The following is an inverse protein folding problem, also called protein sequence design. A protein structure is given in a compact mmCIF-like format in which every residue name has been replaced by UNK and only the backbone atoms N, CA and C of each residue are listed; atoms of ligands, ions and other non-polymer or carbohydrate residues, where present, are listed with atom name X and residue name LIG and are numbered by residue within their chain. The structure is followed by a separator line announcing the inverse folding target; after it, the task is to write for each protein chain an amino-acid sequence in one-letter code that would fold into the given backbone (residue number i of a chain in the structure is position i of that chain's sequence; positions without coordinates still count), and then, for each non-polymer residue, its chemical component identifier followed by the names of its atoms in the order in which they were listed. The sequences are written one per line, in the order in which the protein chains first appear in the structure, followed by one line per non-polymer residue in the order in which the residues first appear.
data_IF_479577014674
#
_entry.id   IF_479577014674
#
_cell.length_a   1.000
_cell.length_b   1.000
_cell.length_c   1.000
_cell.angle_alpha   90.00
_cell.angle_beta   90.00
_cell.angle_gamma   90.00
#
_symmetry.space_group_name_H-M   'P 1'
#
loop_
_entity.id
_entity.type
_entity.pdbx_description
1 polymer ?
#
# COMPACT_ATOMS: atom_id res chain seq x y z
N UNK A 1 -17.53 13.14 -32.28
CA UNK A 1 -16.36 13.61 -32.07
C UNK A 1 -15.91 12.41 -31.11
N UNK A 2 -14.39 12.28 -31.13
CA UNK A 2 -13.54 11.48 -30.38
C UNK A 2 -14.01 12.35 -28.95
N UNK A 3 -13.72 11.31 -27.74
CA UNK A 3 -14.14 11.94 -26.39
C UNK A 3 -12.69 12.05 -25.81
N UNK A 4 -12.33 12.78 -25.35
CA UNK A 4 -10.98 13.50 -24.71
C UNK A 4 -11.15 12.81 -23.42
N UNK A 5 -10.03 12.29 -23.51
CA UNK A 5 -9.82 11.50 -21.95
C UNK A 5 -10.07 12.01 -20.59
N UNK A 6 -9.91 13.82 -20.73
CA UNK A 6 -9.94 14.70 -19.60
C UNK A 6 -11.48 14.98 -19.31
N UNK A 7 -12.68 14.25 -19.98
CA UNK A 7 -14.14 15.00 -19.91
C UNK A 7 -14.69 13.97 -18.98
N UNK A 8 -14.74 14.15 -17.38
CA UNK A 8 -15.26 13.86 -16.45
C UNK A 8 -16.58 13.33 -16.61
N UNK A 9 -17.73 14.00 -17.53
CA UNK A 9 -18.85 13.79 -17.85
C UNK A 9 -19.28 13.80 -19.37
N UNK A 10 -19.55 12.74 -19.95
CA UNK A 10 -19.85 12.43 -21.01
C UNK A 10 -20.64 13.65 -22.21
N UNK A 11 -20.01 14.65 -22.79
CA UNK A 11 -21.15 15.74 -23.27
C UNK A 11 -22.21 15.48 -24.02
N UNK A 12 -22.27 13.82 -24.65
CA UNK A 12 -23.51 13.30 -25.68
C UNK A 12 -24.59 12.88 -24.80
N UNK A 13 -23.78 12.35 -23.44
CA UNK A 13 -25.05 11.39 -22.95
C UNK A 13 -25.28 12.07 -21.78
N UNK A 14 -24.50 12.48 -21.12
CA UNK A 14 -24.40 12.98 -19.69
C UNK A 14 -23.77 11.71 -18.84
N UNK A 15 -23.69 10.76 -19.16
CA UNK A 15 -22.62 9.44 -18.41
C UNK A 15 -21.64 10.13 -17.72
N UNK A 16 -21.29 10.01 -16.58
CA UNK A 16 -20.05 10.05 -15.59
C UNK A 16 -19.11 8.91 -16.38
N UNK A 17 -17.73 9.61 -17.32
CA UNK A 17 -16.87 8.37 -17.67
C UNK A 17 -15.89 8.07 -16.90
N UNK A 18 -15.74 9.26 -15.81
CA UNK A 18 -14.21 9.32 -15.33
C UNK A 18 -14.82 8.86 -13.71
N UNK A 19 -14.60 7.69 -13.29
CA UNK A 19 -14.76 7.28 -12.09
C UNK A 19 -14.53 8.30 -10.82
N UNK A 20 -15.29 8.67 -9.33
CA UNK A 20 -14.72 9.74 -8.94
C UNK A 20 -13.18 9.44 -8.95
N UNK A 21 -12.20 10.28 -8.54
CA UNK A 21 -10.98 10.06 -7.92
C UNK A 21 -10.65 9.73 -6.96
N UNK A 22 -10.45 8.56 -6.88
CA UNK A 22 -10.29 7.34 -5.28
C UNK A 22 -9.49 8.36 -4.63
N UNK A 23 -9.81 8.35 -3.24
CA UNK A 23 -9.47 8.92 -2.21
C UNK A 23 -8.15 9.07 -1.65
N UNK A 24 -7.14 9.07 -3.00
CA UNK A 24 -5.96 9.17 -3.11
C UNK A 24 -4.65 10.42 -2.38
N UNK A 25 -5.28 9.96 -1.47
CA UNK A 25 -4.47 10.50 0.08
C UNK A 25 -3.18 10.47 -0.16
N UNK A 26 -2.68 11.37 -0.06
CA UNK A 26 -0.88 11.45 -0.91
C UNK A 26 -0.18 11.08 0.67
N UNK A 27 -0.04 9.24 0.99
CA UNK A 27 0.77 8.35 1.99
C UNK A 27 2.47 9.52 2.27
N UNK A 28 2.70 9.57 3.37
CA UNK A 28 4.26 9.76 3.77
C UNK A 28 4.70 8.27 4.02
N UNK A 29 5.73 8.09 3.10
CA UNK A 29 6.63 6.66 2.68
C UNK A 29 7.27 6.62 4.44
N UNK A 30 7.71 7.40 4.75
CA UNK A 30 8.47 8.14 5.94
C UNK A 30 7.29 6.64 7.01
N UNK A 31 5.86 7.73 7.07
CA UNK A 31 5.19 6.93 8.00
C UNK A 31 4.87 5.58 7.92
N UNK A 32 4.87 5.33 6.63
CA UNK A 32 4.63 4.07 6.43
C UNK A 32 5.98 2.81 6.94
N UNK A 33 7.18 3.33 6.72
CA UNK A 33 7.59 2.47 7.01
C UNK A 33 8.01 2.65 8.41
N UNK A 34 8.07 3.87 9.04
CA UNK A 34 7.95 3.65 10.85
C UNK A 34 6.90 3.05 11.52
N UNK A 35 5.84 2.77 10.41
CA UNK A 35 4.22 2.22 10.95
C UNK A 35 4.65 0.48 11.09
N UNK A 36 5.76 -0.11 9.63
CA UNK A 36 5.81 -1.11 9.44
C UNK A 36 7.01 -1.37 10.91
N UNK A 37 8.16 -0.54 10.96
CA UNK A 37 9.25 -0.91 11.85
C UNK A 37 8.60 -0.92 12.72
N UNK A 38 7.48 -0.37 13.94
CA UNK A 38 6.98 -0.57 15.20
C UNK A 38 5.98 -1.83 15.06
N UNK A 39 5.27 -1.83 13.97
CA UNK A 39 4.53 -3.55 14.06
C UNK A 39 4.32 -3.62 12.63
N UNK A 40 4.44 -5.32 12.61
CA UNK A 40 4.97 -5.45 11.20
C UNK A 40 5.10 -4.96 9.89
N UNK A 41 3.20 -4.95 9.13
CA UNK A 41 2.41 -5.40 9.43
C UNK A 41 1.58 -4.22 9.08
N UNK A 42 1.76 -2.34 9.71
CA UNK A 42 1.28 -1.60 10.43
C UNK A 42 0.98 -0.93 9.38
N UNK A 43 2.43 -0.77 8.64
CA UNK A 43 2.40 0.09 6.92
C UNK A 43 1.59 -0.35 6.32
N UNK A 44 1.33 -1.59 5.78
CA UNK A 44 0.42 -2.00 4.84
C UNK A 44 -0.60 -1.65 5.63
N UNK A 45 -1.16 -1.37 6.71
CA UNK A 45 -2.80 -1.26 6.97
C UNK A 45 -2.78 0.35 6.72
N UNK A 46 -1.53 0.92 7.07
CA UNK A 46 -1.46 2.63 6.51
C UNK A 46 -1.72 2.76 5.82
N UNK A 47 -1.10 1.69 4.51
CA UNK A 47 -1.02 2.62 2.75
C UNK A 47 -2.87 1.65 2.92
N UNK A 48 -3.47 1.42 3.14
CA UNK A 48 -4.71 0.86 2.74
C UNK A 48 -5.16 -0.71 2.58
N UNK A 49 -3.53 -0.93 2.14
CA UNK A 49 -3.80 -2.84 2.07
C UNK A 49 -3.78 -3.50 3.39
N UNK A 50 -5.04 -3.54 4.15
CA UNK A 50 -5.42 -4.47 5.28
C UNK A 50 -5.18 -5.80 5.17
N UNK A 51 -5.69 -6.58 3.89
CA UNK A 51 -5.31 -7.84 3.78
C UNK A 51 -3.97 -8.32 3.48
N UNK A 52 -2.85 -7.21 2.90
CA UNK A 52 -1.48 -7.16 2.88
C UNK A 52 -1.00 -7.47 4.62
N UNK A 53 -1.42 -6.40 5.26
CA UNK A 53 -1.27 -6.54 6.38
C UNK A 53 -1.43 -7.26 7.51
N UNK A 54 -2.68 -7.61 7.43
CA UNK A 54 -3.12 -9.32 8.47
C UNK A 54 -1.83 -10.19 7.46
N UNK A 55 -1.79 -10.72 6.60
CA UNK A 55 -1.08 -11.44 6.37
C UNK A 55 0.57 -11.67 6.91
N UNK A 56 1.14 -10.18 6.70
CA UNK A 56 2.74 -10.18 7.35
C UNK A 56 2.35 -10.41 9.14
N UNK A 57 1.17 -10.35 9.30
CA UNK A 57 0.94 -10.32 11.00
C UNK A 57 0.83 -12.03 11.04
N UNK A 58 0.20 -12.32 10.48
CA UNK A 58 0.19 -14.55 10.93
C UNK A 58 1.24 -15.01 10.10
N UNK A 59 2.07 -14.46 9.37
CA UNK A 59 3.65 -14.81 8.87
C UNK A 59 4.92 -14.40 9.99
N UNK A 60 4.67 -13.06 10.48
CA UNK A 60 5.27 -13.02 12.08
C UNK A 60 4.92 -13.98 12.79
N UNK A 61 3.80 -14.18 12.96
CA UNK A 61 3.58 -14.98 14.63
C UNK A 61 4.01 -16.65 14.11
N UNK A 62 3.49 -16.93 13.17
CA UNK A 62 4.56 -18.24 12.50
C UNK A 62 5.87 -18.22 12.97
N UNK A 63 6.61 -17.06 11.96
CA UNK A 63 7.82 -17.20 12.21
C UNK A 63 8.67 -17.11 13.66
N UNK A 64 7.74 -16.39 14.94
CA UNK A 64 7.74 -16.33 15.87
C UNK A 64 7.42 -17.66 16.33
N UNK A 65 7.11 -18.28 16.28
CA UNK A 65 6.60 -19.89 16.99
C UNK A 65 7.42 -21.08 16.39
N UNK A 66 8.35 -20.66 15.29
CA UNK A 66 9.62 -21.22 14.48
C UNK A 66 11.08 -20.55 15.42
N UNK A 67 10.67 -19.95 15.79
CA UNK A 67 12.39 -19.34 16.75
C UNK A 67 12.72 -20.50 17.84
N UNK A 68 11.45 -21.56 18.55
CA UNK A 68 11.69 -22.54 18.83
C UNK A 68 12.50 -23.49 18.58
N UNK A 69 12.70 -23.95 16.93
CA UNK A 69 13.83 -24.69 16.11
C UNK A 69 14.61 -24.12 16.12
N UNK A 70 15.53 -22.48 16.53
CA UNK A 70 16.45 -22.04 15.47
C UNK A 70 15.99 -21.18 14.87
N UNK A 71 15.73 -21.80 13.92
CA UNK A 71 15.18 -21.50 12.12
C UNK A 71 14.29 -19.84 11.94
N UNK A 72 13.81 -19.66 13.45
CA UNK A 72 12.78 -18.26 13.40
C UNK A 72 13.63 -17.33 13.66
N UNK A 73 15.11 -17.72 14.06
CA UNK A 73 16.04 -16.22 14.26
C UNK A 73 16.53 -16.02 12.98
N UNK A 74 16.62 -16.36 12.06
CA UNK A 74 16.75 -15.87 11.09
C UNK A 74 15.63 -15.41 10.20
N UNK A 75 14.56 -15.68 9.64
CA UNK A 75 13.25 -15.46 9.23
C UNK A 75 12.94 -14.57 10.16
N UNK A 76 12.17 -14.36 11.09
CA UNK A 76 12.09 -12.89 11.93
C UNK A 76 12.15 -11.79 11.55
N UNK A 77 14.02 -11.22 11.46
CA UNK A 77 14.74 -10.06 10.90
C UNK A 77 14.34 -9.76 9.30
N UNK A 78 14.50 -11.04 8.59
CA UNK A 78 14.20 -11.05 6.88
C UNK A 78 13.09 -10.43 7.01
N UNK A 79 11.73 -10.93 7.63
CA UNK A 79 10.51 -10.27 7.40
C UNK A 79 10.21 -9.14 8.16
N UNK A 80 10.68 -8.65 8.72
CA UNK A 80 10.60 -7.62 9.39
C UNK A 80 11.40 -6.28 8.45
N UNK A 81 12.46 -7.19 7.94
CA UNK A 81 12.76 -6.22 7.12
C UNK A 81 12.70 -5.73 5.93
N UNK A 82 11.57 -6.85 5.20
CA UNK A 82 10.99 -7.06 4.11
C UNK A 82 9.84 -5.89 4.38
N UNK A 83 8.98 -6.26 5.30
CA UNK A 83 7.62 -5.30 5.75
C UNK A 83 7.91 -4.05 6.25
N UNK A 84 8.82 -3.01 6.46
CA UNK A 84 9.26 -2.23 6.05
C UNK A 84 9.73 -1.29 4.42
N UNK A 85 10.61 -2.26 4.03
CA UNK A 85 10.73 -2.00 2.45
C UNK A 85 9.20 -2.31 1.73
N UNK A 86 8.14 -2.92 1.86
CA UNK A 86 7.01 -2.74 1.44
C UNK A 86 5.98 -1.73 0.98
N UNK A 87 6.38 -1.45 2.57
CA UNK A 87 5.13 -0.46 2.87
C UNK A 87 5.53 0.91 2.42
N UNK A 88 7.04 1.00 2.78
CA UNK A 88 7.83 2.31 1.86
C UNK A 88 7.35 2.76 0.36
N UNK A 89 7.53 1.19 -0.34
CA UNK A 89 8.02 1.15 -1.64
C UNK A 89 5.89 1.31 -1.87
N UNK A 90 5.16 0.70 -1.14
CA UNK A 90 4.12 0.74 -2.26
C UNK A 90 3.24 2.01 -1.77
N UNK A 91 3.76 3.22 0.06
CA UNK A 91 3.35 4.36 -0.07
C UNK A 91 3.85 5.18 -1.24
N UNK A 92 5.21 4.82 -1.48
CA UNK A 92 6.18 5.62 -2.92
C UNK A 92 5.11 5.32 -4.05
N UNK A 93 4.56 3.98 -4.35
CA UNK A 93 3.83 3.86 -5.42
C UNK A 93 2.24 4.61 -5.55
N UNK A 94 1.66 4.71 -4.32
CA UNK A 94 0.43 5.05 -3.99
C UNK A 94 0.48 6.60 -4.52
N UNK A 95 1.61 7.31 -4.01
CA UNK A 95 1.96 8.47 -4.58
C UNK A 95 2.12 9.18 -6.00
N UNK A 96 2.40 8.49 -6.68
CA UNK A 96 2.96 8.50 -8.13
C UNK A 96 1.76 8.59 -9.29
N UNK A 97 0.75 7.23 -8.56
CA UNK A 97 -0.21 7.04 -9.37
C UNK A 97 -1.08 8.33 -8.67
N UNK A 98 -1.09 8.77 -7.32
CA UNK A 98 -2.06 9.84 -7.20
C UNK A 98 -1.75 11.09 -8.36
N UNK A 99 0.11 11.63 -8.05
CA UNK A 99 0.19 12.55 -9.13
C UNK A 99 -0.06 12.41 -10.44
N UNK A 100 0.13 10.87 -11.25
CA UNK A 100 -0.27 11.06 -12.87
C UNK A 100 -2.06 11.16 -13.23
N UNK A 101 -2.66 10.56 -12.22
CA UNK A 101 -4.06 10.70 -12.14
C UNK A 101 -4.68 12.30 -11.73
N UNK A 102 -3.94 13.23 -11.39
CA UNK A 102 -4.29 14.34 -11.18
C UNK A 102 -3.63 15.26 -12.56
N UNK A 103 -2.88 14.96 -13.12
CA UNK A 103 -2.06 15.43 -14.47
C UNK A 103 -3.03 15.68 -15.73
N UNK A 104 -4.04 14.63 -15.83
CA UNK A 104 -5.34 14.68 -16.94
C UNK A 104 -6.59 15.21 -16.15
#
# INVERSE_FOLDING_TARGET
MPIKSVAEICPECGVRQRPPPSANQVKNPGIAALASAVWTGAGQIYNGEIGKGIGLMVLMFVSALAMIVAIGFLTTPLIWGYSIYDAYRTAERTNQQSRSTNEF
#
